data_IF_252754737991
#
_entry.id   IF_252754737991
#
_cell.length_a   1.000
_cell.length_b   1.000
_cell.length_c   1.000
_cell.angle_alpha   90.00
_cell.angle_beta   90.00
_cell.angle_gamma   90.00
#
_symmetry.space_group_name_H-M   'P 1'
#
loop_
_entity.id
_entity.type
_entity.pdbx_description
1 polymer ?
#
# COMPACT_ATOMS: atom_id res chain seq x y z
N UNK A 1 -3.36 -2.50 -61.68
CA UNK A 1 -2.20 -2.78 -61.75
C UNK A 1 -1.85 -2.33 -60.55
N UNK A 2 -1.22 -2.83 -59.16
CA UNK A 2 -0.76 -2.99 -58.62
C UNK A 2 -0.67 -2.14 -57.27
N UNK A 3 -1.36 -2.81 -55.95
CA UNK A 3 -1.46 -1.57 -54.51
C UNK A 3 -0.14 -2.08 -53.94
N UNK A 4 0.41 -0.84 -53.42
CA UNK A 4 1.37 -0.87 -52.83
C UNK A 4 0.87 -0.41 -51.18
N UNK A 5 0.33 -1.03 -50.36
CA UNK A 5 0.51 -1.13 -49.08
C UNK A 5 1.67 -1.40 -48.11
N UNK A 6 2.52 -0.52 -47.67
CA UNK A 6 3.85 -0.82 -47.15
C UNK A 6 3.41 -1.13 -45.69
N UNK A 7 3.00 -2.44 -45.47
CA UNK A 7 2.70 -3.00 -44.28
C UNK A 7 3.70 -2.58 -43.17
N UNK A 8 4.46 -1.68 -42.75
CA UNK A 8 5.81 -1.34 -42.16
C UNK A 8 5.64 -2.88 -40.53
N UNK A 9 5.86 -3.72 -40.74
CA UNK A 9 6.22 -4.61 -39.82
C UNK A 9 7.28 -4.18 -39.13
N UNK A 10 6.73 -3.72 -37.78
CA UNK A 10 7.64 -3.44 -36.62
C UNK A 10 7.76 -4.82 -36.50
N UNK A 11 9.09 -5.02 -35.85
CA UNK A 11 9.22 -6.00 -35.11
C UNK A 11 9.48 -6.46 -33.95
N UNK A 12 8.43 -6.63 -32.93
CA UNK A 12 8.36 -7.06 -31.76
C UNK A 12 9.36 -7.95 -30.83
N UNK A 13 10.00 -6.81 -30.95
CA UNK A 13 11.57 -6.95 -29.90
C UNK A 13 11.36 -7.48 -28.19
N UNK A 14 10.01 -8.33 -28.10
CA UNK A 14 9.62 -8.95 -26.54
C UNK A 14 11.38 -8.93 -26.31
N UNK A 15 12.33 -8.49 -26.20
CA UNK A 15 13.21 -8.92 -25.45
C UNK A 15 12.93 -9.71 -24.02
N UNK A 16 13.41 -10.28 -23.46
CA UNK A 16 13.53 -11.05 -22.26
C UNK A 16 13.48 -9.86 -21.41
N UNK A 17 12.49 -9.46 -20.27
CA UNK A 17 12.03 -8.78 -19.28
C UNK A 17 10.50 -8.87 -19.05
N UNK A 18 9.92 -9.51 -17.64
CA UNK A 18 8.52 -9.75 -17.27
C UNK A 18 7.86 -8.64 -17.66
N UNK A 19 6.47 -9.52 -17.64
CA UNK A 19 5.79 -7.86 -17.82
C UNK A 19 5.32 -7.66 -16.23
N UNK A 20 5.64 -6.03 -16.04
CA UNK A 20 5.57 -6.08 -14.59
C UNK A 20 4.15 -5.67 -14.27
N UNK A 21 3.35 -5.55 -15.00
CA UNK A 21 1.67 -5.92 -14.73
C UNK A 21 1.53 -7.08 -14.29
N UNK A 22 2.12 -8.19 -14.82
CA UNK A 22 1.81 -9.84 -14.51
C UNK A 22 2.22 -9.90 -13.16
N UNK A 23 3.68 -8.89 -12.82
CA UNK A 23 4.67 -9.74 -11.87
C UNK A 23 3.82 -8.51 -10.23
N UNK A 24 3.18 -7.63 -10.53
CA UNK A 24 2.19 -6.87 -9.22
C UNK A 24 1.55 -7.76 -9.20
N UNK A 25 0.58 -8.50 -10.32
CA UNK A 25 -0.69 -8.88 -10.29
C UNK A 25 -0.29 -10.31 -9.50
N UNK A 26 0.81 -11.28 -9.38
CA UNK A 26 1.12 -12.33 -8.71
C UNK A 26 1.59 -12.08 -7.30
N UNK A 27 2.26 -10.65 -7.15
CA UNK A 27 2.23 -10.06 -5.67
C UNK A 27 0.84 -10.22 -5.10
N UNK A 28 0.10 -8.98 -5.94
CA UNK A 28 -1.11 -8.91 -5.35
C UNK A 28 -1.93 -10.08 -4.63
N UNK A 29 -2.11 -11.36 -5.67
CA UNK A 29 -2.10 -12.47 -5.36
C UNK A 29 -1.34 -13.03 -4.25
N UNK A 30 0.09 -13.06 -3.70
CA UNK A 30 0.91 -13.83 -2.91
C UNK A 30 0.29 -13.56 -1.52
N UNK A 31 0.08 -11.82 -1.55
CA UNK A 31 0.03 -11.21 -0.10
C UNK A 31 -1.48 -11.10 0.38
N UNK A 32 -2.73 -11.70 -0.45
CA UNK A 32 -3.61 -11.56 -0.55
C UNK A 32 -4.12 -12.12 1.23
N UNK A 33 -3.79 -13.33 1.47
CA UNK A 33 -3.97 -13.93 2.81
C UNK A 33 -4.00 -12.81 3.71
N UNK A 34 -2.73 -12.27 3.85
CA UNK A 34 -1.72 -11.53 4.84
C UNK A 34 -2.82 -10.35 5.05
N UNK A 35 -3.13 -9.80 4.04
CA UNK A 35 -3.73 -8.33 3.88
C UNK A 35 -5.28 -9.07 3.97
N UNK A 36 -6.18 -10.16 3.97
CA UNK A 36 -7.15 -10.39 4.38
C UNK A 36 -7.47 -10.78 6.33
N UNK A 37 -6.22 -11.25 6.13
CA UNK A 37 -6.24 -11.24 7.91
C UNK A 37 -6.09 -10.19 8.42
N UNK A 38 -5.34 -9.08 8.06
CA UNK A 38 -5.31 -7.62 8.82
C UNK A 38 -6.99 -7.04 8.72
N UNK A 39 -7.04 -7.22 7.47
CA UNK A 39 -8.55 -6.23 7.20
C UNK A 39 -9.93 -7.08 8.53
N UNK A 40 -9.62 -8.12 8.40
CA UNK A 40 -10.18 -8.70 9.63
C UNK A 40 -9.93 -8.33 10.58
N UNK A 41 -9.22 -8.03 10.98
CA UNK A 41 -8.53 -8.04 12.73
C UNK A 41 -8.95 -6.22 13.35
N UNK A 42 -9.23 -6.13 14.87
CA UNK A 42 -9.48 -4.68 15.27
C UNK A 42 -8.86 -4.40 16.02
N UNK A 43 -7.21 -5.17 15.52
CA UNK A 43 -6.04 -4.82 16.17
C UNK A 43 -5.29 -3.76 15.17
N UNK A 44 -4.80 -2.94 15.14
CA UNK A 44 -4.20 -1.87 14.81
C UNK A 44 -2.78 -2.12 14.60
N UNK A 45 -1.85 -3.10 15.21
CA UNK A 45 -0.82 -3.64 15.50
C UNK A 45 -0.77 -4.35 14.02
N UNK A 46 -2.28 -5.42 13.64
CA UNK A 46 -1.74 -5.70 12.75
C UNK A 46 -1.69 -5.24 11.34
N UNK A 47 -1.43 -3.97 11.30
CA UNK A 47 -1.30 -3.10 9.87
C UNK A 47 -0.06 -2.99 9.94
N UNK A 48 0.58 -3.04 11.10
CA UNK A 48 2.23 -2.75 10.88
C UNK A 48 2.97 -4.35 10.03
N UNK A 49 2.22 -5.19 11.43
CA UNK A 49 2.46 -6.66 10.31
C UNK A 49 2.62 -7.09 8.93
N UNK A 50 1.62 -6.18 8.30
CA UNK A 50 1.67 -6.44 6.76
C UNK A 50 2.66 -5.57 6.00
N UNK A 51 3.17 -3.98 7.17
CA UNK A 51 3.61 -3.22 6.33
C UNK A 51 5.06 -3.94 5.02
N UNK A 52 5.57 -4.79 5.77
CA UNK A 52 6.34 -5.46 4.47
C UNK A 52 5.65 -6.30 3.40
N UNK A 53 4.17 -6.53 3.13
CA UNK A 53 3.29 -6.50 2.27
C UNK A 53 3.29 -5.54 1.18
N UNK A 54 2.76 -4.32 2.24
CA UNK A 54 2.28 -3.21 1.45
C UNK A 54 3.42 -2.68 0.48
N UNK A 55 4.52 -2.39 1.30
CA UNK A 55 5.68 -2.06 0.64
C UNK A 55 6.68 -2.74 -0.73
N UNK A 56 6.03 -4.46 -0.57
CA UNK A 56 6.26 -4.89 -1.62
C UNK A 56 5.31 -4.59 -3.16
N UNK A 57 4.08 -4.39 -2.64
CA UNK A 57 2.89 -3.86 -3.30
C UNK A 57 3.73 -2.81 -4.12
N UNK A 58 3.80 -1.67 -3.51
CA UNK A 58 3.86 -0.57 -3.38
C UNK A 58 5.42 0.03 -4.76
N UNK A 59 6.44 -0.80 -4.07
CA UNK A 59 7.51 -1.00 -4.83
C UNK A 59 7.49 -1.56 -6.37
N UNK A 60 6.47 -2.38 -6.23
CA UNK A 60 5.93 -3.35 -7.53
C UNK A 60 5.08 -2.89 -8.41
N UNK A 61 4.26 -1.85 -8.50
CA UNK A 61 3.06 -0.94 -8.60
C UNK A 61 3.48 -0.27 -9.33
N UNK A 62 2.63 -0.75 -10.63
CA UNK A 62 2.40 0.13 -12.05
C UNK A 62 2.27 1.24 -11.97
N UNK A 63 2.45 2.59 -12.85
CA UNK A 63 2.51 3.52 -12.83
C UNK A 63 1.23 4.36 -12.87
N UNK A 64 -0.06 3.53 -12.92
CA UNK A 64 -1.46 3.81 -12.33
C UNK A 64 -1.75 4.46 -11.35
N UNK A 65 -0.82 3.41 -10.44
CA UNK A 65 -1.71 2.93 -8.70
C UNK A 65 -0.36 3.09 -8.06
N UNK A 66 0.71 3.87 -8.40
CA UNK A 66 2.14 3.99 -7.27
C UNK A 66 2.05 5.23 -6.44
N UNK A 67 1.45 6.01 -7.04
CA UNK A 67 1.07 7.57 -6.41
C UNK A 67 0.18 7.41 -5.17
N UNK A 68 -0.95 6.62 -5.64
CA UNK A 68 -1.62 5.80 -4.48
C UNK A 68 -1.46 5.11 -3.52
N UNK A 69 -0.51 3.93 -3.98
CA UNK A 69 0.40 3.52 -2.79
C UNK A 69 0.90 3.89 -2.07
N UNK A 70 2.12 5.00 -2.78
CA UNK A 70 2.97 6.49 -1.58
C UNK A 70 1.66 7.01 -0.37
N UNK A 71 0.28 7.27 -1.16
CA UNK A 71 -0.14 7.86 -0.14
C UNK A 71 -0.74 6.87 1.01
N UNK A 72 -0.57 5.50 1.03
CA UNK A 72 -1.22 4.88 1.70
C UNK A 72 0.25 4.41 2.77
N UNK A 73 1.65 4.12 2.03
CA UNK A 73 2.75 3.48 2.75
C UNK A 73 3.07 4.51 3.42
N UNK A 74 3.40 6.05 3.16
CA UNK A 74 4.46 6.97 3.67
C UNK A 74 3.31 7.39 5.19
N UNK A 75 2.01 7.79 5.04
CA UNK A 75 1.73 7.89 6.70
C UNK A 75 1.86 6.33 7.67
N UNK A 76 1.46 5.18 7.08
CA UNK A 76 1.59 4.06 7.75
C UNK A 76 3.58 3.65 8.61
N UNK A 77 4.40 4.25 7.58
CA UNK A 77 5.89 4.64 7.89
C UNK A 77 5.96 5.33 9.11
N UNK A 78 5.88 6.58 8.51
CA UNK A 78 5.46 8.00 9.21
C UNK A 78 4.84 7.89 10.67
N UNK A 79 3.70 6.96 10.94
CA UNK A 79 3.51 6.61 12.33
C UNK A 79 4.59 5.89 12.78
N UNK A 80 5.11 4.38 12.38
CA UNK A 80 5.53 3.48 12.95
C UNK A 80 6.99 4.21 13.87
N UNK A 81 7.26 4.85 12.69
CA UNK A 81 8.79 5.97 13.13
C UNK A 81 8.60 6.79 14.46
N UNK A 82 7.62 7.81 14.60
CA UNK A 82 7.28 8.62 15.75
C UNK A 82 6.88 7.37 16.98
N UNK A 83 6.29 6.44 17.02
CA UNK A 83 5.65 5.58 17.54
C UNK A 83 7.03 4.87 17.92
N UNK A 84 8.15 4.46 17.24
CA UNK A 84 9.26 3.91 17.72
C UNK A 84 10.10 4.49 18.30
N UNK A 85 10.08 5.84 17.83
CA UNK A 85 11.43 7.49 18.64
C UNK A 85 10.71 7.35 20.21
N UNK A 86 9.53 7.36 20.60
CA UNK A 86 8.94 7.64 21.84
C UNK A 86 8.89 6.42 22.69
N UNK A 87 9.45 4.82 22.18
CA UNK A 87 9.11 3.46 22.41
C UNK A 87 7.69 3.08 22.89
N UNK A 88 6.72 3.22 22.24
CA UNK A 88 5.47 3.31 22.35
C UNK A 88 4.98 1.58 20.98
N UNK A 89 4.03 0.50 21.88
CA UNK A 89 4.04 -0.21 21.41
C UNK A 89 2.93 0.15 20.56
N UNK A 90 2.52 0.30 19.25
CA UNK A 90 1.15 0.28 18.81
C UNK A 90 0.00 -0.35 18.97
N UNK A 91 0.59 -1.42 19.38
CA UNK A 91 -0.87 -2.47 19.67
C UNK A 91 -2.00 -1.75 20.61
N UNK A 92 -0.83 -0.91 21.59
CA UNK A 92 -1.62 -0.42 23.05
C UNK A 92 -2.12 0.99 23.06
N UNK A 93 -1.38 1.78 21.82
CA UNK A 93 -1.63 2.93 21.71
C UNK A 93 -3.57 3.06 21.62
N UNK A 94 -3.53 4.37 22.93
CA UNK A 94 -5.23 4.61 21.93
C UNK A 94 -5.09 6.64 22.76
N UNK A 95 -5.09 6.82 21.87
CA UNK A 95 -5.22 8.46 21.89
C UNK A 95 -6.51 9.43 23.13
N UNK A 96 -7.25 8.64 23.13
CA UNK A 96 -8.42 8.53 24.64
C UNK A 96 -7.79 8.08 26.35
N UNK A 97 -6.33 7.07 25.87
CA UNK A 97 -5.76 6.96 27.06
C UNK A 97 -4.80 6.72 26.61
N UNK A 98 -3.45 7.49 26.50
CA UNK A 98 -1.97 7.70 26.02
C UNK A 98 -1.19 7.17 27.30
N UNK A 99 -0.12 6.28 26.83
CA UNK A 99 0.77 5.67 27.28
C UNK A 99 1.71 6.59 28.93
N UNK A 100 1.44 5.59 29.78
CA UNK A 100 2.13 6.23 30.72
C UNK A 100 3.73 7.08 30.95
N UNK A 101 4.06 8.77 30.37
CA UNK A 101 5.74 8.68 30.55
C UNK A 101 5.43 9.58 29.50
N UNK A 102 4.66 9.31 28.37
CA UNK A 102 4.52 10.31 27.43
C UNK A 102 4.01 11.67 27.13
N UNK A 103 5.21 12.80 26.82
CA UNK A 103 4.88 14.02 27.28
C UNK A 103 3.50 14.68 26.38
N UNK A 104 3.46 15.95 26.25
CA UNK A 104 2.24 16.47 25.46
C UNK A 104 2.98 16.57 24.31
N UNK A 105 4.24 17.29 24.28
CA UNK A 105 4.89 17.28 22.36
C UNK A 105 4.77 15.92 21.47
N UNK A 106 5.15 14.71 22.66
CA UNK A 106 5.07 13.43 21.57
C UNK A 106 3.51 12.82 21.64
N UNK A 107 2.97 13.30 22.46
CA UNK A 107 1.30 12.73 22.05
C UNK A 107 0.90 13.35 20.84
N UNK A 108 1.22 14.58 21.08
CA UNK A 108 0.26 15.79 19.98
C UNK A 108 1.22 15.12 18.20
N UNK A 109 2.62 14.86 18.02
CA UNK A 109 3.34 14.41 16.97
C UNK A 109 2.46 12.96 16.89
N UNK A 110 2.63 11.89 17.59
CA UNK A 110 2.27 10.47 17.71
C UNK A 110 0.43 10.48 16.81
N UNK A 111 -0.52 11.42 17.43
CA UNK A 111 -1.70 11.99 17.14
C UNK A 111 -2.09 12.62 15.67
N UNK A 112 -0.65 13.24 15.41
CA UNK A 112 -0.73 14.26 13.89
C UNK A 112 -0.83 13.14 13.12
N UNK A 113 0.46 11.97 13.04
CA UNK A 113 1.32 11.04 12.40
C UNK A 113 -0.12 10.02 11.82
N UNK A 114 -1.58 9.95 13.78
CA UNK A 114 -2.13 9.07 13.46
C UNK A 114 -3.32 9.78 12.16
N UNK A 115 -3.58 10.81 12.12
CA UNK A 115 -4.71 11.52 11.67
C UNK A 115 -3.96 11.55 10.19
N UNK A 116 -3.07 11.65 10.15
CA UNK A 116 -2.54 11.34 8.20
C UNK A 116 -2.94 9.51 7.70
N UNK A 117 -2.82 8.64 8.61
CA UNK A 117 -3.07 7.44 8.31
C UNK A 117 -4.42 7.51 7.86
N UNK A 118 -5.28 8.27 9.48
CA UNK A 118 -6.64 7.88 8.61
C UNK A 118 -7.42 9.16 7.92
N UNK A 119 -6.65 9.49 7.00
CA UNK A 119 -6.96 10.91 6.68
C UNK A 119 -7.82 10.22 5.18
N UNK A 120 -8.51 11.29 4.99
CA UNK A 120 -9.37 11.68 3.50
C UNK A 120 -8.94 10.76 2.51
N UNK A 121 -7.66 11.68 1.93
CA UNK A 121 -6.55 11.04 1.10
C UNK A 121 -5.77 9.48 1.18
N UNK A 122 -5.63 9.22 2.69
CA UNK A 122 -4.80 7.67 2.62
C UNK A 122 -6.30 6.73 2.48
N UNK A 123 -7.08 6.87 2.84
CA UNK A 123 -8.77 6.02 2.49
C UNK A 123 -9.15 6.01 1.34
N UNK A 124 -9.06 7.36 0.46
CA UNK A 124 -9.17 7.21 -0.91
C UNK A 124 -8.50 6.78 -1.77
N UNK A 125 -6.49 6.31 -1.76
CA UNK A 125 -5.90 6.06 -2.43
C UNK A 125 -6.08 4.49 -2.19
N UNK A 126 -6.31 3.95 -0.23
CA UNK A 126 -6.43 2.69 -0.32
C UNK A 126 -7.80 1.86 -1.33
N UNK A 127 -9.03 2.47 -1.28
CA UNK A 127 -9.50 2.39 -2.22
C UNK A 127 -9.05 2.26 -3.57
N UNK A 128 -8.84 3.27 -4.34
CA UNK A 128 -7.93 3.74 -5.47
C UNK A 128 -7.37 2.25 -5.95
N UNK A 129 -5.96 1.62 -4.65
CA UNK A 129 -5.62 0.46 -4.69
C UNK A 129 -6.24 -0.79 -5.27
N UNK A 130 -7.60 -0.95 -3.88
CA UNK A 130 -8.51 -1.64 -4.06
C UNK A 130 -8.79 -1.93 -5.22
N UNK A 131 -9.58 -1.12 -6.31
CA UNK A 131 -10.10 -0.92 -7.08
C UNK A 131 -9.30 -1.08 -8.59
N UNK A 132 -7.88 -0.57 -8.52
CA UNK A 132 -7.52 -1.08 -9.37
C UNK A 132 -6.90 -2.63 -9.70
N UNK A 133 -6.51 -3.21 -8.44
CA UNK A 133 -6.09 -4.90 -8.05
C UNK A 133 -7.04 -5.47 -8.50
N UNK A 134 -8.97 -5.23 -8.58
CA UNK A 134 -9.75 -5.59 -9.08
C UNK A 134 -9.84 -5.63 -10.23
N UNK A 135 -10.11 -4.41 -11.23
CA UNK A 135 -10.11 -3.98 -12.31
C UNK A 135 -8.88 -4.66 -13.78
N UNK A 136 -7.35 -4.60 -12.96
CA UNK A 136 -6.50 -4.86 -13.30
C UNK A 136 -6.10 -6.56 -13.54
N UNK A 137 -5.88 -7.07 -12.25
CA UNK A 137 -5.38 -8.13 -11.67
C UNK A 137 -6.49 -9.08 -11.29
N UNK A 138 -7.78 -8.46 -11.40
CA UNK A 138 -8.97 -9.90 -11.48
C UNK A 138 -9.16 -10.24 -9.76
N UNK A 139 -8.40 -9.66 -8.96
CA UNK A 139 -7.94 -10.45 -7.63
C UNK A 139 -8.11 -9.09 -6.58
N UNK A 140 -9.34 -8.80 -5.30
CA UNK A 140 -9.05 -8.15 -4.50
C UNK A 140 -7.75 -8.62 -3.48
N UNK A 141 -7.52 -7.22 -2.84
CA UNK A 141 -6.52 -7.40 -1.82
C UNK A 141 -6.86 -7.70 -0.94
N UNK A 142 -8.16 -7.61 -0.50
CA UNK A 142 -8.63 -8.71 1.05
C UNK A 142 -9.86 -9.03 0.15
N UNK A 143 -10.62 -10.44 1.18
CA UNK A 143 -11.77 -11.34 0.58
C UNK A 143 -12.46 -11.28 2.09
#
# INVERSE_FOLDING_TARGET
MRLLAVLLLLPLAAACSGDPQADYCERVEGHQATLSEVAASEDMAAIFDALDAYDDLAEHAPRDVVDDWDAVVDPLHALEDVLGEHDVDASTYSADEPPAGLDDAARDEIEAAARAVGSERTVTAMAAVEQHALDVCGTPLSR
#
